data_IF_435623817371
#
_entry.id   IF_435623817371
#
_cell.length_a   1.000
_cell.length_b   1.000
_cell.length_c   1.000
_cell.angle_alpha   90.00
_cell.angle_beta   90.00
_cell.angle_gamma   90.00
#
_symmetry.space_group_name_H-M   'P 1'
#
loop_
_entity.id
_entity.type
_entity.pdbx_description
1 polymer ?
#
# COMPACT_ATOMS: atom_id res chain seq x y z
N UNK A 24 0.69 8.27 -16.93
CA UNK A 24 -0.77 8.19 -17.04
C UNK A 24 -1.43 9.48 -16.56
N UNK A 25 -2.66 9.70 -17.00
CA UNK A 25 -3.38 10.92 -16.67
C UNK A 25 -3.94 10.86 -15.24
N UNK A 26 -3.12 11.26 -14.28
CA UNK A 26 -3.55 11.31 -12.89
C UNK A 26 -4.70 12.27 -12.69
N UNK A 27 -5.70 11.86 -11.90
CA UNK A 27 -6.79 12.73 -11.51
C UNK A 27 -6.64 13.20 -10.07
N UNK A 28 -5.42 13.07 -9.54
CA UNK A 28 -5.15 13.45 -8.16
C UNK A 28 -5.19 12.24 -7.23
N UNK A 29 -4.15 12.10 -6.41
CA UNK A 29 -4.02 10.93 -5.56
C UNK A 29 -4.55 11.19 -4.16
N UNK A 30 -5.04 10.13 -3.51
CA UNK A 30 -5.56 10.24 -2.16
C UNK A 30 -4.74 9.43 -1.17
N UNK A 31 -4.56 9.95 0.03
CA UNK A 31 -3.69 9.34 1.02
C UNK A 31 -4.47 8.93 2.27
N UNK A 32 -4.56 7.62 2.48
CA UNK A 32 -5.38 7.08 3.57
C UNK A 32 -4.55 6.21 4.50
N UNK A 33 -5.04 6.02 5.73
CA UNK A 33 -4.38 5.17 6.69
C UNK A 33 -5.23 3.95 7.02
N UNK A 34 -4.62 2.76 6.97
CA UNK A 34 -5.33 1.52 7.24
C UNK A 34 -4.61 0.70 8.30
N UNK A 35 -5.37 0.17 9.24
CA UNK A 35 -4.83 -0.75 10.24
C UNK A 35 -4.74 -2.17 9.70
N UNK A 36 -3.52 -2.69 9.62
CA UNK A 36 -3.28 -4.02 9.08
C UNK A 36 -3.68 -5.09 10.08
N UNK A 37 -3.92 -6.31 9.59
CA UNK A 37 -4.33 -7.41 10.44
C UNK A 37 -3.34 -8.58 10.33
N UNK A 38 -3.27 -9.39 11.39
CA UNK A 38 -2.37 -10.52 11.42
C UNK A 38 -3.05 -11.77 10.88
N UNK A 39 -2.43 -12.42 9.91
CA UNK A 39 -3.00 -13.60 9.27
C UNK A 39 -2.42 -14.87 9.86
N UNK A 40 -3.29 -15.72 10.40
CA UNK A 40 -2.87 -17.00 10.96
C UNK A 40 -2.08 -17.82 9.95
N UNK A 41 -0.94 -18.35 10.37
CA UNK A 41 -0.09 -19.14 9.50
C UNK A 41 0.90 -19.97 10.30
N UNK A 42 1.30 -21.11 9.75
CA UNK A 42 2.31 -21.96 10.38
C UNK A 42 3.70 -21.38 10.18
N UNK A 43 3.82 -20.39 9.29
CA UNK A 43 5.08 -19.72 9.05
C UNK A 43 5.54 -18.95 10.29
N UNK A 44 6.80 -19.12 10.66
CA UNK A 44 7.36 -18.44 11.82
C UNK A 44 7.13 -16.94 11.74
N UNK A 45 7.17 -16.40 10.52
CA UNK A 45 7.04 -14.97 10.31
C UNK A 45 5.58 -14.53 10.38
N UNK A 46 5.34 -13.35 10.95
CA UNK A 46 4.00 -12.81 11.07
C UNK A 46 3.57 -12.11 9.79
N UNK A 47 2.36 -12.43 9.32
CA UNK A 47 1.86 -11.88 8.07
C UNK A 47 0.92 -10.71 8.33
N UNK A 48 1.35 -9.52 7.94
CA UNK A 48 0.51 -8.32 8.09
C UNK A 48 -0.13 -7.93 6.76
N UNK A 49 -1.46 -7.96 6.72
CA UNK A 49 -2.19 -7.70 5.49
C UNK A 49 -2.87 -6.34 5.53
N UNK A 50 -2.74 -5.59 4.43
CA UNK A 50 -3.41 -4.30 4.31
C UNK A 50 -4.68 -4.43 3.48
N UNK A 51 -5.80 -4.07 4.09
CA UNK A 51 -7.11 -4.18 3.42
C UNK A 51 -7.17 -3.28 2.19
N UNK A 52 -7.56 -3.87 1.07
CA UNK A 52 -7.80 -3.10 -0.15
C UNK A 52 -9.22 -3.32 -0.65
N UNK A 53 -10.05 -2.28 -0.54
CA UNK A 53 -11.45 -2.37 -0.93
C UNK A 53 -11.58 -2.78 -2.39
N UNK A 54 -12.62 -3.56 -2.68
CA UNK A 54 -12.87 -4.02 -4.04
C UNK A 54 -13.44 -2.91 -4.91
N UNK A 55 -12.56 -2.06 -5.43
CA UNK A 55 -12.98 -0.96 -6.29
C UNK A 55 -12.68 -1.25 -7.75
N UNK A 56 -13.73 -1.31 -8.56
CA UNK A 56 -13.59 -1.62 -9.98
C UNK A 56 -13.56 -0.34 -10.82
N UNK A 57 -12.48 0.42 -10.70
CA UNK A 57 -12.25 1.56 -11.57
C UNK A 57 -10.83 1.56 -12.12
N UNK A 58 -10.60 2.37 -13.15
CA UNK A 58 -9.25 2.54 -13.70
C UNK A 58 -8.36 3.32 -12.74
N UNK A 59 -7.79 2.62 -11.77
CA UNK A 59 -6.99 3.26 -10.74
C UNK A 59 -5.90 2.33 -10.23
N UNK A 60 -4.86 2.90 -9.65
CA UNK A 60 -3.80 2.12 -9.02
C UNK A 60 -3.65 2.49 -7.55
N UNK A 61 -3.13 1.56 -6.76
CA UNK A 61 -2.90 1.79 -5.34
C UNK A 61 -1.46 1.48 -4.94
N UNK A 62 -0.87 2.35 -4.14
CA UNK A 62 0.48 2.12 -3.63
C UNK A 62 0.49 2.00 -2.11
N UNK A 63 1.09 0.92 -1.63
CA UNK A 63 1.19 0.68 -0.19
C UNK A 63 2.58 0.99 0.34
N UNK A 64 2.64 1.72 1.45
CA UNK A 64 3.88 1.89 2.18
C UNK A 64 3.73 1.47 3.65
N UNK A 65 4.56 0.54 4.07
CA UNK A 65 4.51 0.02 5.44
C UNK A 65 5.27 0.92 6.40
N UNK A 66 4.58 1.42 7.41
CA UNK A 66 5.15 2.42 8.31
C UNK A 66 5.17 1.93 9.75
N UNK A 67 6.31 2.13 10.41
CA UNK A 67 6.46 1.72 11.81
C UNK A 67 6.49 2.92 12.74
N UNK A 68 5.47 3.05 13.57
CA UNK A 68 5.29 4.23 14.41
C UNK A 68 6.37 4.31 15.47
N UNK A 69 6.68 3.18 16.09
CA UNK A 69 7.62 3.13 17.20
C UNK A 69 9.03 3.48 16.74
N UNK A 70 9.32 3.19 15.47
CA UNK A 70 10.62 3.48 14.89
C UNK A 70 10.60 4.81 14.12
N UNK A 71 9.39 5.30 13.86
CA UNK A 71 9.23 6.57 13.14
C UNK A 71 9.84 6.49 11.74
N UNK A 72 9.56 5.40 11.04
CA UNK A 72 10.11 5.19 9.70
C UNK A 72 9.22 4.27 8.88
N UNK A 73 9.73 3.82 7.75
CA UNK A 73 8.98 2.91 6.87
C UNK A 73 9.92 1.95 6.15
N UNK A 74 9.35 0.89 5.60
CA UNK A 74 10.13 -0.15 4.94
C UNK A 74 10.48 0.23 3.52
N UNK A 75 11.73 -0.02 3.13
CA UNK A 75 12.23 0.41 1.83
C UNK A 75 11.63 -0.42 0.70
N UNK A 76 10.36 -0.17 0.41
CA UNK A 76 9.71 -0.81 -0.73
C UNK A 76 8.25 -0.37 -0.85
N UNK A 77 7.78 -0.24 -2.08
CA UNK A 77 6.38 0.11 -2.33
C UNK A 77 5.67 -1.00 -3.09
N UNK A 78 4.41 -1.23 -2.74
CA UNK A 78 3.61 -2.28 -3.38
C UNK A 78 2.48 -1.68 -4.20
N UNK A 79 2.34 -2.16 -5.43
CA UNK A 79 1.43 -1.54 -6.39
C UNK A 79 0.28 -2.49 -6.73
N UNK A 80 -0.94 -1.95 -6.72
CA UNK A 80 -2.10 -2.68 -7.21
C UNK A 80 -2.76 -1.95 -8.39
N UNK A 81 -3.53 -2.70 -9.17
CA UNK A 81 -4.20 -2.14 -10.34
C UNK A 81 -5.58 -2.75 -10.53
N UNK A 82 -6.55 -1.91 -10.88
CA UNK A 82 -7.90 -2.38 -11.16
C UNK A 82 -8.42 -1.81 -12.48
N UNK A 83 -9.69 -2.05 -12.77
CA UNK A 83 -10.33 -1.47 -13.93
C UNK A 83 -11.85 -1.55 -13.83
N UNK A 84 -12.54 -0.91 -14.77
CA UNK A 84 -14.00 -0.92 -14.79
C UNK A 84 -14.54 -2.34 -14.71
N UNK A 85 -13.76 -3.29 -15.22
CA UNK A 85 -14.19 -4.68 -15.26
C UNK A 85 -13.39 -5.54 -14.29
N UNK A 86 -12.13 -5.18 -14.09
CA UNK A 86 -11.21 -6.01 -13.31
C UNK A 86 -11.13 -5.54 -11.86
N UNK A 87 -10.96 -6.48 -10.95
CA UNK A 87 -10.79 -6.17 -9.54
C UNK A 87 -9.35 -5.83 -9.21
N UNK A 88 -9.15 -5.07 -8.14
CA UNK A 88 -7.81 -4.73 -7.69
C UNK A 88 -6.96 -5.98 -7.47
N UNK A 89 -5.82 -6.04 -8.16
CA UNK A 89 -4.89 -7.16 -7.99
C UNK A 89 -3.45 -6.67 -7.89
N UNK A 90 -2.62 -7.44 -7.20
CA UNK A 90 -1.22 -7.10 -7.04
C UNK A 90 -0.52 -6.94 -8.38
N UNK A 91 -0.04 -5.74 -8.65
CA UNK A 91 0.64 -5.45 -9.91
C UNK A 91 2.14 -5.74 -9.81
N UNK A 92 2.79 -5.09 -8.86
CA UNK A 92 4.25 -5.14 -8.77
C UNK A 92 4.74 -4.58 -7.43
N UNK A 93 6.04 -4.70 -7.19
CA UNK A 93 6.66 -4.08 -6.03
C UNK A 93 8.03 -3.52 -6.36
N UNK A 94 8.28 -2.28 -5.96
CA UNK A 94 9.52 -1.59 -6.32
C UNK A 94 10.16 -0.96 -5.09
N UNK A 95 11.46 -1.14 -4.95
CA UNK A 95 12.20 -0.59 -3.82
C UNK A 95 12.17 0.94 -3.82
N UNK A 96 12.09 1.53 -2.64
CA UNK A 96 11.86 2.97 -2.51
C UNK A 96 13.17 3.74 -2.69
N UNK A 97 13.65 3.79 -3.93
CA UNK A 97 14.87 4.53 -4.24
C UNK A 97 14.69 6.03 -3.97
N UNK A 98 13.59 6.58 -4.45
CA UNK A 98 13.31 8.00 -4.29
C UNK A 98 11.82 8.26 -4.12
N UNK A 99 11.48 9.23 -3.28
CA UNK A 99 10.09 9.60 -3.05
C UNK A 99 9.51 10.33 -4.25
N UNK A 100 8.21 10.18 -4.46
CA UNK A 100 7.53 10.84 -5.57
C UNK A 100 6.73 12.05 -5.09
N UNK A 101 6.75 12.29 -3.79
CA UNK A 101 5.99 13.38 -3.20
C UNK A 101 6.84 14.18 -2.23
N UNK A 102 7.84 14.88 -2.76
CA UNK A 102 8.70 15.72 -1.95
C UNK A 102 10.01 15.00 -1.63
N UNK A 103 10.51 15.23 -0.40
CA UNK A 103 11.79 14.65 0.00
C UNK A 103 11.59 13.61 1.09
N UNK A 104 12.59 12.75 1.26
CA UNK A 104 12.53 11.69 2.26
C UNK A 104 13.90 11.47 2.91
N UNK A 105 14.72 10.65 2.27
CA UNK A 105 16.10 10.44 2.72
C UNK A 105 16.13 9.99 4.17
N UNK A 106 15.12 9.22 4.56
CA UNK A 106 15.03 8.73 5.94
C UNK A 106 15.63 7.33 6.07
N UNK A 107 15.89 6.92 7.30
CA UNK A 107 16.44 5.58 7.56
C UNK A 107 15.38 4.51 7.31
N UNK A 108 15.23 4.10 6.06
CA UNK A 108 14.23 3.11 5.68
C UNK A 108 14.65 1.71 6.13
N UNK A 109 13.66 0.88 6.45
CA UNK A 109 13.93 -0.45 6.98
C UNK A 109 14.26 -1.44 5.86
N UNK A 110 15.21 -2.32 6.13
CA UNK A 110 15.65 -3.31 5.14
C UNK A 110 15.10 -4.70 5.46
N UNK A 111 15.17 -5.59 4.48
CA UNK A 111 14.75 -6.98 4.68
C UNK A 111 15.49 -7.61 5.85
N UNK A 112 16.78 -7.34 5.94
CA UNK A 112 17.62 -7.94 6.96
C UNK A 112 17.21 -7.51 8.36
N UNK A 113 16.41 -6.45 8.43
CA UNK A 113 15.93 -5.94 9.70
C UNK A 113 14.69 -6.70 10.17
N UNK A 114 14.20 -7.61 9.33
CA UNK A 114 13.05 -8.43 9.67
C UNK A 114 11.78 -7.91 9.00
N UNK A 115 11.95 -7.34 7.82
CA UNK A 115 10.83 -6.70 7.12
C UNK A 115 10.84 -7.05 5.63
N UNK A 116 10.19 -8.15 5.29
CA UNK A 116 10.16 -8.62 3.90
C UNK A 116 8.75 -8.53 3.33
N UNK A 117 8.55 -7.58 2.42
CA UNK A 117 7.28 -7.45 1.71
C UNK A 117 7.19 -8.43 0.55
N UNK A 118 6.09 -9.15 0.45
CA UNK A 118 5.91 -10.15 -0.60
C UNK A 118 5.80 -9.49 -1.97
N UNK A 119 6.77 -9.77 -2.83
CA UNK A 119 6.81 -9.18 -4.15
C UNK A 119 6.55 -10.22 -5.23
N UNK A 120 5.84 -11.29 -4.87
CA UNK A 120 5.49 -12.34 -5.81
C UNK A 120 4.09 -12.14 -6.37
N UNK A 121 3.93 -12.37 -7.67
CA UNK A 121 2.62 -12.36 -8.30
C UNK A 121 2.02 -13.77 -8.36
N UNK A 122 2.81 -14.75 -7.94
CA UNK A 122 2.38 -16.15 -8.00
C UNK A 122 1.81 -16.60 -6.65
N UNK A 123 2.35 -16.04 -5.58
CA UNK A 123 1.88 -16.37 -4.24
C UNK A 123 0.44 -15.96 -4.04
N UNK A 124 0.08 -14.79 -4.56
CA UNK A 124 -1.28 -14.27 -4.44
C UNK A 124 -1.42 -13.38 -3.21
N UNK A 125 -0.36 -13.33 -2.40
CA UNK A 125 -0.37 -12.51 -1.19
C UNK A 125 0.63 -11.36 -1.30
N UNK A 126 0.93 -10.97 -2.53
CA UNK A 126 1.88 -9.90 -2.78
C UNK A 126 1.42 -8.60 -2.14
N UNK A 127 2.36 -7.89 -1.50
CA UNK A 127 2.04 -6.63 -0.82
C UNK A 127 2.09 -6.80 0.69
N UNK A 128 1.90 -8.03 1.15
CA UNK A 128 1.85 -8.30 2.59
C UNK A 128 3.25 -8.29 3.19
N UNK A 129 3.34 -7.87 4.45
CA UNK A 129 4.63 -7.71 5.11
C UNK A 129 4.92 -8.90 6.02
N UNK A 130 6.07 -9.53 5.79
CA UNK A 130 6.53 -10.61 6.66
C UNK A 130 7.43 -10.07 7.78
N UNK A 131 7.00 -10.29 9.02
CA UNK A 131 7.74 -9.82 10.18
C UNK A 131 8.54 -10.96 10.82
N UNK A 132 9.84 -10.79 10.92
CA UNK A 132 10.72 -11.82 11.45
C UNK A 132 10.83 -11.72 12.97
N UNK A 133 11.13 -12.85 13.61
CA UNK A 133 11.26 -12.89 15.07
C UNK A 133 12.47 -12.09 15.52
N UNK A 134 13.38 -11.81 14.59
CA UNK A 134 14.53 -10.96 14.88
C UNK A 134 14.11 -9.50 15.08
N UNK A 135 12.97 -9.14 14.51
CA UNK A 135 12.45 -7.79 14.65
C UNK A 135 11.68 -7.62 15.95
N UNK A 136 11.74 -6.41 16.51
CA UNK A 136 11.04 -6.11 17.76
C UNK A 136 9.54 -6.23 17.58
N UNK A 137 8.91 -7.01 18.46
CA UNK A 137 7.49 -7.31 18.33
C UNK A 137 6.64 -6.11 18.70
N UNK A 138 7.18 -5.26 19.57
CA UNK A 138 6.53 -4.00 19.92
C UNK A 138 6.40 -3.09 18.70
N UNK A 139 7.45 -3.05 17.89
CA UNK A 139 7.44 -2.26 16.67
C UNK A 139 6.58 -2.92 15.59
N UNK A 140 6.53 -4.24 15.62
CA UNK A 140 5.66 -4.99 14.71
C UNK A 140 4.20 -4.61 14.90
N UNK A 141 3.80 -4.45 16.15
CA UNK A 141 2.42 -4.08 16.47
C UNK A 141 2.12 -2.64 16.08
N UNK A 142 3.19 -1.86 15.88
CA UNK A 142 3.04 -0.45 15.53
C UNK A 142 3.12 -0.24 14.03
N UNK A 143 3.13 -1.34 13.28
CA UNK A 143 3.13 -1.27 11.82
C UNK A 143 1.77 -0.83 11.30
N UNK A 144 1.78 0.12 10.37
CA UNK A 144 0.55 0.63 9.79
C UNK A 144 0.66 0.73 8.27
N UNK A 145 -0.49 0.69 7.60
CA UNK A 145 -0.51 0.70 6.14
C UNK A 145 -0.85 2.08 5.60
N UNK A 146 0.05 2.63 4.80
CA UNK A 146 -0.20 3.88 4.11
C UNK A 146 -0.68 3.64 2.67
N UNK A 147 -1.89 4.11 2.37
CA UNK A 147 -2.51 3.84 1.09
C UNK A 147 -2.55 5.08 0.21
N UNK A 148 -1.97 4.98 -0.98
CA UNK A 148 -2.11 6.03 -1.98
C UNK A 148 -2.96 5.56 -3.15
N UNK A 149 -4.09 6.23 -3.36
CA UNK A 149 -5.00 5.90 -4.46
C UNK A 149 -4.89 6.91 -5.58
N UNK A 150 -4.49 6.45 -6.76
CA UNK A 150 -4.27 7.32 -7.91
C UNK A 150 -5.12 6.89 -9.09
N UNK A 151 -6.32 7.47 -9.21
CA UNK A 151 -7.20 7.17 -10.32
C UNK A 151 -6.67 7.78 -11.62
N UNK A 152 -6.92 7.08 -12.73
CA UNK A 152 -6.41 7.51 -14.03
C UNK A 152 -7.54 7.91 -14.97
N UNK A 153 -7.18 8.51 -16.09
CA UNK A 153 -8.13 8.74 -17.17
C UNK A 153 -7.43 8.75 -18.53
N UNK A 154 -8.16 9.17 -19.56
CA UNK A 154 -7.57 9.35 -20.88
C UNK A 154 -7.77 10.77 -21.38
N UNK A 155 -8.57 11.55 -20.66
CA UNK A 155 -8.82 12.94 -21.02
C UNK A 155 -7.93 13.88 -20.22
N UNK A 156 -6.96 14.49 -20.90
CA UNK A 156 -5.99 15.34 -20.24
C UNK A 156 -6.63 16.59 -19.66
N UNK A 157 -7.84 16.89 -20.12
CA UNK A 157 -8.58 18.06 -19.66
C UNK A 157 -9.12 17.84 -18.26
N UNK A 158 -9.22 16.58 -17.85
CA UNK A 158 -9.74 16.24 -16.54
C UNK A 158 -8.66 16.38 -15.47
N UNK A 159 -9.01 17.02 -14.36
CA UNK A 159 -8.10 17.17 -13.23
C UNK A 159 -8.65 16.50 -11.98
N UNK A 160 -9.77 15.80 -12.14
CA UNK A 160 -10.43 15.15 -11.02
C UNK A 160 -11.44 14.10 -11.50
N UNK A 161 -11.67 13.09 -10.67
CA UNK A 161 -12.64 12.06 -10.99
C UNK A 161 -14.07 12.58 -10.88
N UNK A 162 -14.99 11.94 -11.59
CA UNK A 162 -16.38 12.38 -11.61
C UNK A 162 -17.19 11.71 -10.51
N UNK A 163 -18.48 12.01 -10.46
CA UNK A 163 -19.35 11.49 -9.42
C UNK A 163 -19.32 9.97 -9.37
N UNK A 164 -19.46 9.35 -10.54
CA UNK A 164 -19.47 7.90 -10.63
C UNK A 164 -18.22 7.29 -9.97
N UNK A 165 -17.06 7.80 -10.35
CA UNK A 165 -15.79 7.29 -9.82
C UNK A 165 -15.69 7.53 -8.33
N UNK A 166 -16.10 8.71 -7.88
CA UNK A 166 -16.05 9.07 -6.47
C UNK A 166 -16.91 8.14 -5.63
N UNK A 167 -18.08 7.79 -6.15
CA UNK A 167 -18.97 6.84 -5.50
C UNK A 167 -18.35 5.45 -5.45
N UNK A 168 -17.75 5.03 -6.57
CA UNK A 168 -17.14 3.72 -6.66
C UNK A 168 -15.88 3.63 -5.82
N UNK A 169 -15.22 4.77 -5.62
CA UNK A 169 -14.01 4.83 -4.81
C UNK A 169 -14.32 5.20 -3.37
N UNK A 170 -15.62 5.28 -3.05
CA UNK A 170 -16.05 5.76 -1.75
C UNK A 170 -15.58 4.84 -0.63
N UNK A 171 -15.36 3.57 -0.98
CA UNK A 171 -14.87 2.59 -0.02
C UNK A 171 -13.47 2.95 0.47
N UNK A 172 -12.75 3.69 -0.35
CA UNK A 172 -11.43 4.18 0.03
C UNK A 172 -11.51 5.62 0.56
N UNK A 173 -12.34 6.43 -0.08
CA UNK A 173 -12.43 7.85 0.24
C UNK A 173 -12.97 8.06 1.65
N UNK A 174 -13.72 7.08 2.14
CA UNK A 174 -14.33 7.17 3.47
C UNK A 174 -13.42 6.55 4.51
N UNK A 175 -12.16 6.33 4.15
CA UNK A 175 -11.15 5.87 5.10
C UNK A 175 -10.48 7.05 5.80
N UNK A 176 -9.92 6.79 6.99
CA UNK A 176 -9.16 7.81 7.70
C UNK A 176 -8.01 8.32 6.85
N UNK A 177 -7.73 9.62 6.98
CA UNK A 177 -6.67 10.25 6.21
C UNK A 177 -5.30 9.97 6.83
N UNK A 178 -4.31 9.73 5.98
CA UNK A 178 -2.93 9.57 6.44
C UNK A 178 -1.95 9.72 5.29
N UNK A 179 -1.15 10.78 5.34
CA UNK A 179 -0.20 11.08 4.27
C UNK A 179 1.00 11.85 4.81
#
# INVERSE_FOLDING_TARGET
MASSRNDNESEKMQKEYKEKMKYRHSLGCYFKGINPTKVPSSDPRTVLKCTLPDVKVNASWTLEWVVVNLHTSVDVTSYYESSPNSEPRFLRAILNFTPMHGLRTKNLLKVKDGFQVDNSTDNGNGGNLYVYPNATTGSADSVRCRLRMCPWTSNSKMTAPDEEMLRKMSEVLNLPNYGVPDLTPPRRDEFYTKNESPNT
#
